data_IF_404387588551
#
_entry.id   IF_404387588551
#
_cell.length_a   1.000
_cell.length_b   1.000
_cell.length_c   1.000
_cell.angle_alpha   90.00
_cell.angle_beta   90.00
_cell.angle_gamma   90.00
#
_symmetry.space_group_name_H-M   'P 1'
#
loop_
_entity.id
_entity.type
_entity.pdbx_description
1 polymer ?
#
# COMPACT_ATOMS: atom_id res chain seq x y z
N UNK A 1 -23.96 10.99 -10.80
CA UNK A 1 -22.47 9.83 -9.98
C UNK A 1 -21.55 10.44 -10.58
N UNK A 2 -21.04 10.70 -9.15
CA UNK A 2 -19.42 11.20 -9.93
C UNK A 2 -18.39 9.67 -9.76
N UNK A 3 -17.47 10.07 -10.18
CA UNK A 3 -16.24 8.67 -10.06
C UNK A 3 -16.48 8.02 -8.79
N UNK A 4 -16.19 6.51 -8.95
CA UNK A 4 -16.10 5.65 -7.31
C UNK A 4 -14.53 5.91 -6.86
N UNK A 5 -14.15 6.88 -5.77
CA UNK A 5 -12.84 6.72 -5.63
C UNK A 5 -12.55 5.82 -4.36
N UNK A 6 -11.26 5.29 -4.23
CA UNK A 6 -11.09 4.25 -3.19
C UNK A 6 -11.23 5.64 -1.78
N UNK A 7 -11.70 4.07 -0.53
CA UNK A 7 -11.54 4.54 0.59
C UNK A 7 -9.96 5.36 0.70
N UNK A 8 -9.04 4.73 0.49
CA UNK A 8 -7.82 4.67 0.91
C UNK A 8 -6.86 4.87 -0.68
N UNK A 9 -5.67 6.12 -0.57
CA UNK A 9 -5.18 6.16 -1.48
C UNK A 9 -3.55 5.86 -0.75
N UNK A 10 -3.38 5.08 -0.61
CA UNK A 10 -1.98 4.85 -0.21
C UNK A 10 -0.57 5.17 -0.97
N UNK A 11 0.53 6.18 -0.57
CA UNK A 11 1.37 6.77 -1.37
C UNK A 11 2.62 6.53 -0.71
N UNK A 12 3.45 5.13 -0.85
CA UNK A 12 4.77 4.52 -0.38
C UNK A 12 5.72 5.10 -1.11
N UNK A 13 6.60 5.93 -0.49
CA UNK A 13 7.97 6.16 -1.20
C UNK A 13 9.62 5.05 -0.47
N UNK A 14 9.94 5.55 -0.52
CA UNK A 14 11.54 5.53 0.21
C UNK A 14 12.53 6.80 0.01
N UNK A 15 12.63 7.13 1.63
CA UNK A 15 13.83 8.19 1.42
C UNK A 15 15.36 7.43 1.24
N UNK A 16 15.70 8.98 0.40
CA UNK A 16 16.97 8.44 -0.16
C UNK A 16 17.07 7.39 -1.21
N UNK A 17 16.34 6.87 -1.96
CA UNK A 17 15.99 5.86 -3.50
C UNK A 17 14.55 5.66 -3.60
N UNK A 18 14.44 4.74 -5.10
CA UNK A 18 13.41 4.15 -5.34
C UNK A 18 13.25 3.07 -4.59
N UNK A 19 11.72 3.42 -4.74
CA UNK A 19 11.27 2.25 -3.77
C UNK A 19 11.59 0.67 -3.92
N UNK A 20 12.13 -0.19 -3.21
CA UNK A 20 12.60 -1.07 -3.30
C UNK A 20 11.50 -2.58 -3.96
N UNK A 21 12.69 -2.76 -5.36
CA UNK A 21 11.60 -3.73 -6.06
C UNK A 21 11.25 -5.36 -5.67
N UNK A 22 11.78 -5.69 -4.60
CA UNK A 22 10.69 -6.55 -3.35
C UNK A 22 9.86 -6.43 -2.75
N UNK A 23 8.94 -4.67 -2.58
CA UNK A 23 8.10 -4.33 -1.76
C UNK A 23 7.09 -4.81 -1.87
N UNK A 24 6.69 -5.53 -0.69
CA UNK A 24 5.33 -5.90 -0.41
C UNK A 24 4.50 -5.27 0.63
N UNK A 25 3.17 -5.03 -0.37
CA UNK A 25 2.22 -4.84 0.74
C UNK A 25 0.97 -5.37 1.11
N UNK A 26 0.42 -5.83 2.02
CA UNK A 26 -0.24 -6.63 2.52
C UNK A 26 -1.53 -5.88 3.21
N UNK A 27 -2.75 -6.39 2.99
CA UNK A 27 -3.91 -5.69 3.66
C UNK A 27 -4.28 -7.05 4.23
N UNK A 28 -4.94 -6.51 5.92
CA UNK A 28 -5.80 -7.54 6.55
C UNK A 28 -7.11 -6.00 7.18
N UNK A 29 -8.42 -7.10 7.32
CA UNK A 29 -9.39 -6.68 8.44
C UNK A 29 -10.23 -7.62 9.37
N UNK A 30 -10.36 -7.40 10.21
CA UNK A 30 -11.11 -8.27 10.97
C UNK A 30 -11.61 -9.73 10.82
N UNK A 31 -12.23 -10.18 9.37
CA UNK A 31 -12.73 -10.93 8.37
C UNK A 31 -12.24 -11.38 7.65
N UNK A 32 -10.89 -11.29 6.85
CA UNK A 32 -10.22 -11.94 6.24
C UNK A 32 -9.16 -11.21 5.56
N UNK A 33 -8.22 -11.69 4.92
CA UNK A 33 -7.09 -10.77 4.30
C UNK A 33 -7.06 -11.08 2.81
N UNK A 34 -6.55 -9.47 2.51
CA UNK A 34 -6.00 -10.24 0.78
C UNK A 34 -4.99 -10.78 0.16
N UNK A 35 -4.95 -11.39 -0.93
CA UNK A 35 -3.67 -11.18 -1.41
C UNK A 35 -2.33 -10.37 -1.70
N UNK A 36 -1.40 -10.94 -0.89
CA UNK A 36 -0.05 -9.88 -0.87
C UNK A 36 -0.02 -9.14 -1.80
N UNK A 37 0.23 -8.02 -2.68
CA UNK A 37 1.27 -7.52 -3.86
C UNK A 37 2.54 -7.36 -3.63
N UNK A 38 3.58 -7.93 -4.75
CA UNK A 38 4.57 -7.80 -4.67
C UNK A 38 4.91 -7.21 -6.10
N UNK A 39 5.98 -6.22 -5.79
CA UNK A 39 6.70 -4.85 -6.49
C UNK A 39 6.97 -5.67 -8.00
N UNK A 40 7.94 -6.55 -7.22
CA UNK A 40 8.93 -7.56 -8.91
C UNK A 40 7.57 -8.63 -9.16
N UNK A 41 6.97 -9.05 -8.86
CA UNK A 41 6.27 -10.27 -9.03
C UNK A 41 4.55 -9.86 -10.01
N UNK A 42 4.53 -9.48 -10.98
CA UNK A 42 3.12 -9.13 -11.93
C UNK A 42 1.91 -10.08 -11.49
N UNK A 43 2.29 -11.63 -11.33
CA UNK A 43 1.08 -12.17 -10.86
C UNK A 43 0.39 -11.84 -9.70
N UNK A 44 1.12 -10.78 -8.72
CA UNK A 44 0.43 -10.83 -7.80
C UNK A 44 -0.47 -9.04 -7.68
N UNK A 45 -0.05 -8.49 -8.92
CA UNK A 45 -0.94 -7.31 -9.70
C UNK A 45 -2.14 -7.60 -10.21
N UNK A 46 -3.69 -7.19 -9.34
CA UNK A 46 -4.71 -7.40 -9.28
C UNK A 46 -5.45 -6.35 -9.87
N UNK A 47 -6.29 -6.36 -10.13
CA UNK A 47 -7.45 -5.14 -10.75
C UNK A 47 -8.74 -5.22 -9.65
N UNK A 48 -9.33 -3.96 -9.61
CA UNK A 48 -10.79 -3.93 -9.22
C UNK A 48 -11.75 -5.23 -8.80
N UNK A 49 -11.85 -5.98 -9.94
CA UNK A 49 -12.73 -6.99 -10.30
C UNK A 49 -12.01 -8.19 -9.39
N UNK A 50 -10.70 -8.10 -8.66
CA UNK A 50 -9.94 -9.42 -8.74
C UNK A 50 -9.67 -8.85 -6.78
N UNK A 51 -9.61 -8.08 -6.92
CA UNK A 51 -9.09 -7.45 -5.52
C UNK A 51 -8.99 -6.14 -5.23
N UNK A 52 -9.67 -5.78 -3.74
CA UNK A 52 -9.89 -5.00 -2.90
C UNK A 52 -8.51 -3.81 -2.54
N UNK A 53 -7.12 -4.40 -2.99
CA UNK A 53 -5.60 -3.93 -3.02
C UNK A 53 -5.54 -4.01 -4.54
N UNK A 54 -5.24 -2.15 -4.86
CA UNK A 54 -4.71 -2.47 -6.51
C UNK A 54 -3.53 -1.25 -6.39
N UNK A 55 -2.65 -1.63 -6.85
CA UNK A 55 -1.39 -0.75 -6.98
C UNK A 55 -0.92 -0.36 -8.64
N UNK A 56 -1.25 1.11 -8.69
CA UNK A 56 -0.50 1.60 -9.77
C UNK A 56 0.43 1.01 -10.86
N UNK A 57 0.72 -0.15 -10.94
CA UNK A 57 1.53 -0.52 -12.10
C UNK A 57 1.17 -0.77 -13.24
N UNK A 58 2.39 -0.67 -14.33
CA UNK A 58 1.57 -1.33 -15.89
C UNK A 58 1.78 -3.01 -16.10
N UNK A 59 0.97 -3.45 -15.85
CA UNK A 59 0.63 -4.84 -15.97
C UNK A 59 0.92 -5.45 -17.51
N UNK A 60 1.09 -4.62 -18.26
CA UNK A 60 1.98 -4.98 -19.62
C UNK A 60 3.23 -4.75 -19.64
N UNK A 61 4.18 -3.93 -18.63
CA UNK A 61 5.57 -4.10 -18.67
C UNK A 61 6.24 -4.61 -17.93
N UNK A 62 7.42 -5.09 -17.36
CA UNK A 62 8.28 -5.78 -16.70
C UNK A 62 8.35 -4.09 -15.09
N UNK A 63 8.61 -5.52 -14.31
CA UNK A 63 8.45 -4.98 -12.98
C UNK A 63 9.10 -3.50 -13.15
N UNK A 64 9.25 -2.39 -12.36
CA UNK A 64 10.20 -1.31 -12.42
C UNK A 64 11.05 -0.77 -11.49
N UNK A 65 12.25 -0.82 -12.79
CA UNK A 65 13.89 -0.98 -11.87
C UNK A 65 13.77 0.14 -10.64
N UNK A 66 13.32 1.21 -10.91
CA UNK A 66 13.18 2.42 -10.08
C UNK A 66 11.69 3.23 -9.67
N UNK A 67 11.46 2.92 -9.19
CA UNK A 67 9.62 3.58 -9.20
C UNK A 67 9.83 4.25 -7.83
N UNK A 68 9.78 5.96 -8.20
CA UNK A 68 10.26 6.92 -7.06
C UNK A 68 8.63 6.43 -5.85
N UNK A 69 7.29 6.48 -6.33
CA UNK A 69 6.70 6.26 -5.60
C UNK A 69 6.17 5.04 -5.64
N UNK A 70 5.05 4.27 -5.07
CA UNK A 70 4.25 3.18 -5.21
C UNK A 70 3.14 3.75 -4.47
N UNK A 71 1.93 3.63 -5.36
CA UNK A 71 0.22 3.89 -5.13
C UNK A 71 -0.30 2.87 -5.33
N UNK A 72 -0.96 3.06 -4.09
CA UNK A 72 -2.31 1.74 -3.75
C UNK A 72 -3.38 2.43 -3.64
N UNK A 73 -4.38 1.97 -4.23
CA UNK A 73 -5.96 1.82 -4.47
C UNK A 73 -6.59 0.97 -3.14
N UNK A 74 -6.89 1.43 -2.17
CA UNK A 74 -7.55 0.42 -1.15
C UNK A 74 -9.27 0.67 -1.17
N UNK A 75 -10.31 -0.44 -1.68
CA UNK A 75 -11.36 0.19 -1.73
C UNK A 75 -12.18 -0.70 -0.58
N UNK A 76 -12.13 -0.60 0.47
CA UNK A 76 -12.65 -0.68 1.46
C UNK A 76 -13.56 -0.18 2.14
N UNK A 77 -14.81 -0.58 3.39
CA UNK A 77 -15.78 0.39 4.07
C UNK A 77 -15.45 0.25 5.02
N UNK A 78 -14.08 -0.46 6.06
CA UNK A 78 -13.85 -0.88 7.18
C UNK A 78 -12.57 -0.63 7.82
N UNK A 79 -12.36 -0.53 8.79
CA UNK A 79 -10.82 -0.83 9.89
C UNK A 79 -9.80 -1.41 8.66
N UNK A 80 -8.55 -1.18 8.47
CA UNK A 80 -7.85 -2.09 7.41
C UNK A 80 -6.86 -1.74 8.10
N UNK A 81 -5.88 -2.77 8.39
CA UNK A 81 -4.32 -3.19 9.01
C UNK A 81 -3.61 -3.23 7.52
N UNK A 82 -2.66 -2.55 7.39
CA UNK A 82 -1.60 -2.21 6.11
C UNK A 82 -0.21 -2.95 6.67
N UNK A 83 0.04 -3.85 6.02
CA UNK A 83 1.63 -4.13 6.45
C UNK A 83 2.38 -3.77 4.92
N UNK A 84 3.49 -3.41 5.23
CA UNK A 84 4.88 -2.73 4.12
C UNK A 84 5.74 -3.54 4.43
N UNK A 85 6.76 -4.27 3.22
CA UNK A 85 7.78 -4.66 3.76
C UNK A 85 8.72 -4.68 2.82
N UNK A 86 9.97 -4.22 2.58
CA UNK A 86 10.83 -4.08 1.85
C UNK A 86 12.60 -4.23 1.94
N UNK A 87 13.66 -4.94 1.55
CA UNK A 87 14.30 -4.83 1.44
C UNK A 87 15.37 -3.74 2.05
N UNK A 88 16.44 -3.34 3.12
CA UNK A 88 16.70 -2.39 3.32
C UNK A 88 15.82 -1.40 4.40
N UNK A 89 14.46 -1.62 4.18
CA UNK A 89 14.12 -1.17 5.37
C UNK A 89 13.04 -1.66 6.29
N UNK A 90 12.72 -1.09 7.38
CA UNK A 90 11.68 -1.71 8.43
C UNK A 90 10.45 -2.32 8.02
N UNK A 91 10.12 -2.84 8.73
CA UNK A 91 8.74 -3.10 8.55
C UNK A 91 7.98 -2.47 9.07
N UNK A 92 7.18 -1.56 8.13
CA UNK A 92 5.90 -1.17 8.17
C UNK A 92 4.42 -1.21 8.92
N UNK A 93 3.90 -1.11 9.65
CA UNK A 93 2.29 -1.45 9.61
C UNK A 93 2.04 -0.33 10.49
N UNK A 94 0.20 0.00 10.04
CA UNK A 94 -0.31 0.94 10.77
C UNK A 94 -1.94 0.28 10.37
N UNK A 95 -3.08 0.63 11.08
CA UNK A 95 -4.21 0.47 10.83
C UNK A 95 -4.99 1.78 10.28
N UNK A 96 -5.63 2.00 9.24
CA UNK A 96 -6.45 2.79 8.69
C UNK A 96 -7.69 2.43 9.07
N UNK A 97 -8.60 3.68 9.60
CA UNK A 97 -9.58 4.12 10.19
C UNK A 97 -10.71 4.52 8.58
N UNK A 98 -11.55 4.02 8.54
CA UNK A 98 -12.72 5.64 7.43
C UNK A 98 -12.89 6.28 8.93
N UNK A 99 -12.93 7.71 8.11
CA UNK A 99 -13.47 8.58 8.34
C UNK A 99 -14.54 8.88 7.67
N UNK A 100 -16.05 9.16 9.25
CA UNK A 100 -17.34 9.37 8.19
C UNK A 100 -17.44 11.00 8.21
N UNK A 101 -17.73 11.66 7.32
CA UNK A 101 -18.58 12.70 7.56
C UNK A 101 -19.45 13.11 8.40
N UNK A 102 -19.53 14.40 8.68
CA UNK A 102 -21.10 14.77 9.59
C UNK A 102 -21.85 15.64 8.15
N UNK A 103 -21.63 15.90 7.30
CA UNK A 103 -22.48 16.42 6.55
C UNK A 103 -23.04 15.91 5.38
N UNK A 104 -22.44 14.17 5.12
CA UNK A 104 -22.83 13.55 3.75
C UNK A 104 -23.09 12.38 4.27
N UNK A 105 -23.03 11.53 5.83
CA UNK A 105 -22.85 10.39 6.62
C UNK A 105 -23.03 9.68 5.32
N UNK A 106 -21.30 9.96 5.33
CA UNK A 106 -20.86 8.63 4.02
C UNK A 106 -19.42 8.94 4.50
N UNK A 107 -18.22 7.98 4.20
CA UNK A 107 -16.96 8.09 4.64
C UNK A 107 -16.06 8.69 3.53
N UNK A 108 -15.45 9.58 3.81
CA UNK A 108 -14.45 10.37 3.01
C UNK A 108 -13.21 9.20 2.47
N UNK A 109 -12.88 9.74 1.33
CA UNK A 109 -11.28 9.25 1.16
C UNK A 109 -10.67 9.73 1.81
N UNK A 110 -9.63 8.76 1.84
CA UNK A 110 -8.30 9.17 2.80
C UNK A 110 -6.87 9.22 1.70
N UNK A 111 -6.01 10.16 1.88
CA UNK A 111 -4.83 9.95 1.48
C UNK A 111 -3.91 9.41 2.54
N UNK A 112 -3.01 8.63 2.30
CA UNK A 112 -2.20 8.06 2.77
C UNK A 112 -0.64 8.12 2.86
N UNK A 113 -0.06 8.89 3.13
CA UNK A 113 1.61 9.01 2.67
C UNK A 113 2.55 7.93 3.82
N UNK A 114 3.12 7.45 3.22
CA UNK A 114 3.80 6.60 4.06
C UNK A 114 5.55 6.63 3.19
N UNK A 115 6.37 7.09 4.28
CA UNK A 115 8.03 7.07 4.43
C UNK A 115 8.15 5.69 4.48
N UNK A 116 9.41 4.96 4.44
CA UNK A 116 9.20 3.85 4.59
C UNK A 116 10.70 4.22 5.57
N UNK A 117 10.77 3.46 6.79
CA UNK A 117 12.21 3.68 7.49
C UNK A 117 12.95 3.14 6.91
N UNK A 118 14.43 3.41 6.89
CA UNK A 118 15.52 2.56 5.96
C UNK A 118 16.20 1.75 7.75
N UNK A 119 16.12 0.52 7.47
CA UNK A 119 16.72 -0.73 8.31
C UNK A 119 18.04 0.25 9.00
N UNK A 120 18.01 0.48 9.68
CA UNK A 120 19.50 0.91 10.91
C UNK A 120 20.25 -0.95 10.80
N UNK A 121 21.23 -1.61 10.30
CA UNK A 121 21.91 -2.69 10.38
C UNK A 121 22.43 -1.85 12.19
N UNK A 122 22.28 -2.10 12.66
CA UNK A 122 22.46 -2.33 14.24
C UNK A 122 23.63 -3.16 14.01
N UNK A 123 24.96 -2.81 13.65
CA UNK A 123 26.08 -3.19 13.92
C UNK A 123 26.18 -3.38 15.53
N UNK A 124 26.38 -5.03 15.88
CA UNK A 124 27.14 -5.15 16.85
C UNK A 124 27.86 -4.33 17.71
N UNK A 125 27.76 -3.41 18.53
CA UNK A 125 29.35 -3.06 19.10
C UNK A 125 29.01 -2.88 20.38
N UNK A 126 29.63 -4.21 20.76
CA UNK A 126 30.31 -4.25 21.63
C UNK A 126 29.85 -3.84 23.19
#
# INVERSE_FOLDING_TARGET
MGPREAMFTITVRAPGGPVPRDTTVHVAWSAAEEPTFVLDDPTTWKTLDEANLVCAVDRAKPPPDALEALVCELWTVGVTRVEISGTGYEDFEQTLTPVMSDECEDFLPQKVEIALVPATDGGVEE
#
